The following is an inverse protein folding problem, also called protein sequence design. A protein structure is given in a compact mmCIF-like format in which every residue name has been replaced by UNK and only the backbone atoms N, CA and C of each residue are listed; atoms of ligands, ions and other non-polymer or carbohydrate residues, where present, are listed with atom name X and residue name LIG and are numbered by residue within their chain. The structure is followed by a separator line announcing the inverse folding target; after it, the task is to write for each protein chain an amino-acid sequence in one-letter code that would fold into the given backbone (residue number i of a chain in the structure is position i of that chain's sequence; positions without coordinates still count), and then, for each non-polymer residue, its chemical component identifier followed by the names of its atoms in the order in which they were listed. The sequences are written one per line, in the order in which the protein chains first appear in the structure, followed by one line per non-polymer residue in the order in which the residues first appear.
data_IF_065511721990
#
_entry.id   IF_065511721990
#
_cell.length_a   1.000
_cell.length_b   1.000
_cell.length_c   1.000
_cell.angle_alpha   90.00
_cell.angle_beta   90.00
_cell.angle_gamma   90.00
#
_symmetry.space_group_name_H-M   'P 1'
#
loop_
_entity.id
_entity.type
_entity.pdbx_description
1 polymer ?
#
# COMPACT_ATOMS: atom_id res chain seq x y z
N UNK A 1 20.72 -17.44 -11.82
CA UNK A 1 20.17 -16.07 -11.14
C UNK A 1 19.13 -16.34 -10.59
N UNK A 2 18.99 -15.89 -9.33
CA UNK A 2 17.26 -15.82 -8.80
C UNK A 2 16.70 -14.68 -8.52
N UNK A 3 15.57 -14.38 -9.59
CA UNK A 3 15.36 -12.72 -9.59
C UNK A 3 14.40 -12.87 -8.69
N UNK A 4 14.83 -11.67 -7.79
CA UNK A 4 13.30 -11.74 -6.40
C UNK A 4 12.88 -10.35 -6.74
N UNK A 5 11.66 -10.02 -6.66
CA UNK A 5 11.00 -8.22 -6.67
C UNK A 5 10.50 -8.10 -4.78
N UNK A 6 11.16 -7.27 -4.94
CA UNK A 6 11.49 -6.68 -3.38
C UNK A 6 10.13 -5.31 -2.97
N UNK A 7 9.05 -5.69 -3.42
CA UNK A 7 8.09 -4.38 -2.55
C UNK A 7 8.70 -4.27 -1.07
N UNK A 8 8.78 -2.88 -1.02
CA UNK A 8 9.38 -2.59 0.58
C UNK A 8 7.74 -2.61 1.06
N UNK A 9 7.61 -3.70 1.91
CA UNK A 9 5.88 -3.84 3.02
C UNK A 9 5.98 -4.46 4.11
N UNK A 10 6.53 -2.92 4.83
CA UNK A 10 5.94 -3.64 6.16
C UNK A 10 5.27 -3.66 6.71
N UNK A 11 4.90 -4.94 7.76
CA UNK A 11 4.10 -5.81 8.59
C UNK A 11 2.89 -6.28 6.85
N UNK A 12 2.36 -7.01 7.23
CA UNK A 12 1.27 -8.25 6.64
C UNK A 12 0.26 -7.58 5.80
N UNK A 13 0.04 -6.23 6.42
CA UNK A 13 -0.86 -5.11 5.06
C UNK A 13 -0.33 -5.43 3.51
N UNK A 14 0.90 -4.56 3.83
CA UNK A 14 1.59 -4.60 2.61
C UNK A 14 2.60 -5.62 1.88
N UNK A 15 2.28 -6.83 2.73
CA UNK A 15 2.85 -7.65 1.96
C UNK A 15 1.48 -8.65 0.99
N UNK A 16 0.29 -8.64 1.73
CA UNK A 16 -0.38 -8.59 0.73
C UNK A 16 -1.02 -7.72 -0.27
N UNK A 17 -0.91 -6.85 -0.08
CA UNK A 17 -0.75 -5.83 -1.52
C UNK A 17 0.16 -6.24 -2.77
N UNK A 18 1.31 -6.32 -1.94
CA UNK A 18 2.62 -6.27 -2.65
C UNK A 18 2.47 -7.46 -3.30
N UNK A 19 1.91 -8.76 -2.91
CA UNK A 19 1.65 -10.48 -3.57
C UNK A 19 0.14 -10.15 -4.97
N UNK A 20 -0.64 -9.43 -4.43
CA UNK A 20 -1.87 -9.23 -5.63
C UNK A 20 -1.44 -8.21 -6.37
N UNK A 21 -0.09 -7.38 -6.07
CA UNK A 21 -0.05 -6.29 -7.51
C UNK A 21 0.92 -7.14 -8.17
N UNK A 22 2.01 -7.49 -7.58
CA UNK A 22 2.76 -8.98 -8.58
C UNK A 22 2.36 -9.84 -9.16
N UNK A 23 1.61 -10.57 -8.67
CA UNK A 23 0.56 -11.87 -9.18
C UNK A 23 -0.52 -11.12 -10.32
N UNK A 24 -1.01 -10.16 -9.75
CA UNK A 24 -2.10 -9.42 -11.42
C UNK A 24 -0.95 -8.97 -12.50
N UNK A 25 -0.47 -8.49 -12.35
CA UNK A 25 0.66 -7.77 -13.41
C UNK A 25 1.68 -8.42 -14.29
N UNK A 26 2.33 -9.52 -13.41
CA UNK A 26 3.74 -10.18 -13.69
C UNK A 26 3.25 -11.54 -13.87
N UNK A 27 1.85 -12.36 -13.14
CA UNK A 27 1.40 -13.72 -13.64
C UNK A 27 2.57 -14.53 -12.19
N UNK A 28 2.93 -13.73 -11.46
CA UNK A 28 4.33 -14.23 -10.50
C UNK A 28 3.38 -14.85 -9.26
N UNK A 29 3.91 -16.14 -9.25
CA UNK A 29 3.41 -16.57 -8.08
C UNK A 29 4.03 -16.60 -6.50
N UNK A 30 3.47 -16.50 -5.45
CA UNK A 30 3.84 -15.99 -4.16
C UNK A 30 5.19 -16.47 -3.60
N UNK A 31 5.59 -17.29 -4.24
CA UNK A 31 7.01 -17.72 -4.07
C UNK A 31 7.77 -17.09 -4.64
N UNK A 32 8.00 -16.17 -6.31
CA UNK A 32 8.82 -15.34 -6.36
C UNK A 32 8.99 -14.22 -5.76
N UNK A 33 8.04 -14.07 -4.89
CA UNK A 33 7.72 -12.72 -4.26
C UNK A 33 8.16 -13.04 -2.17
N UNK A 34 9.53 -12.93 -2.28
CA UNK A 34 10.31 -12.73 -0.97
C UNK A 34 9.98 -11.70 -0.38
N UNK A 35 9.50 -11.45 0.69
CA UNK A 35 9.62 -10.41 1.85
C UNK A 35 10.29 -10.28 2.47
N UNK A 36 10.75 -8.89 2.57
CA UNK A 36 12.27 -8.68 3.37
C UNK A 36 12.36 -9.79 4.72
N UNK A 37 12.58 -10.79 4.69
CA UNK A 37 12.85 -11.91 5.49
C UNK A 37 14.51 -11.94 6.23
N UNK A 38 14.83 -11.84 7.26
CA UNK A 38 15.50 -12.13 8.16
C UNK A 38 16.65 -12.59 7.40
N UNK A 39 17.68 -11.96 7.16
CA UNK A 39 19.72 -12.54 7.21
C UNK A 39 20.21 -11.28 7.71
N UNK A 40 21.05 -11.60 8.88
CA UNK A 40 22.07 -10.19 9.14
C UNK A 40 21.70 -8.71 9.05
N UNK A 41 20.11 -8.27 9.00
CA UNK A 41 19.78 -7.00 9.06
C UNK A 41 19.11 -6.23 9.88
N UNK A 42 19.87 -5.77 11.49
CA UNK A 42 19.49 -5.31 12.53
C UNK A 42 19.12 -3.85 11.91
N UNK A 43 20.23 -3.64 11.25
CA UNK A 43 20.31 -1.92 10.95
C UNK A 43 18.76 -1.79 9.49
N UNK A 44 18.73 -2.67 8.92
CA UNK A 44 17.85 -2.74 8.26
C UNK A 44 16.55 -2.06 8.40
N UNK A 45 15.98 -3.13 9.22
CA UNK A 45 14.61 -3.29 9.92
C UNK A 45 13.98 -1.79 10.73
N UNK A 46 15.21 -1.50 11.81
CA UNK A 46 15.33 0.14 11.89
C UNK A 46 15.18 0.93 10.86
N UNK A 47 16.00 1.24 10.02
CA UNK A 47 15.72 2.27 8.74
C UNK A 47 14.92 1.85 8.20
N UNK A 48 14.08 0.62 7.79
CA UNK A 48 12.65 0.70 7.30
C UNK A 48 12.15 1.58 8.17
N UNK A 49 11.52 0.71 9.30
CA UNK A 49 10.47 1.29 10.28
C UNK A 49 10.52 2.59 10.41
N UNK A 50 11.38 3.26 10.80
CA UNK A 50 12.41 4.44 10.56
C UNK A 50 11.96 5.25 9.45
N UNK A 51 12.03 4.76 8.25
CA UNK A 51 11.36 5.46 7.26
C UNK A 51 10.13 5.54 6.74
N UNK A 52 9.56 4.51 7.34
CA UNK A 52 8.24 4.27 7.40
C UNK A 52 7.64 5.28 8.21
N UNK A 53 7.73 5.26 9.70
CA UNK A 53 7.54 6.14 10.67
C UNK A 53 7.55 7.63 9.98
N UNK A 54 8.32 8.17 9.52
CA UNK A 54 8.70 9.48 9.18
C UNK A 54 8.02 9.43 7.84
N UNK A 55 7.47 8.62 6.74
CA UNK A 55 6.63 9.07 5.99
C UNK A 55 5.02 9.00 6.47
N UNK A 56 4.59 8.35 7.75
CA UNK A 56 3.53 8.82 8.18
C UNK A 56 3.35 9.91 9.12
N UNK A 57 4.53 10.07 9.75
CA UNK A 57 4.68 11.51 10.84
C UNK A 57 4.88 12.50 10.28
N UNK A 58 5.45 12.88 8.79
CA UNK A 58 6.63 14.16 9.39
C UNK A 58 5.99 14.75 7.66
N UNK A 59 4.88 13.66 6.79
CA UNK A 59 4.80 14.40 5.59
C UNK A 59 6.08 14.09 4.41
N UNK A 60 7.25 13.95 4.77
CA UNK A 60 7.99 14.20 3.89
C UNK A 60 8.19 13.20 2.51
N UNK A 61 9.17 13.65 1.24
CA UNK A 61 8.41 12.69 0.14
C UNK A 61 9.30 11.23 -0.02
N UNK A 62 8.75 10.31 -0.52
CA UNK A 62 9.40 9.12 -0.57
C UNK A 62 10.49 9.16 -0.84
N UNK A 63 10.78 9.78 -2.15
CA UNK A 63 12.13 9.55 -2.99
C UNK A 63 12.86 10.42 -2.12
N UNK A 64 13.17 10.76 -1.93
CA UNK A 64 13.88 11.43 -0.73
C UNK A 64 14.56 10.86 0.06
N UNK A 65 13.82 10.48 0.91
CA UNK A 65 13.86 9.49 1.89
C UNK A 65 14.54 8.28 1.74
N UNK A 66 13.94 7.59 0.84
CA UNK A 66 15.06 6.03 -0.15
C UNK A 66 16.33 6.79 -0.75
N UNK A 67 16.82 8.03 -1.24
CA UNK A 67 17.30 8.15 -1.62
C UNK A 67 19.12 8.32 -0.34
N UNK A 68 18.30 9.03 0.74
CA UNK A 68 19.23 9.15 1.95
C UNK A 68 19.63 7.60 2.33
N UNK A 69 18.61 6.36 2.33
CA UNK A 69 18.79 5.39 2.36
C UNK A 69 19.58 4.28 1.67
N UNK A 70 19.64 4.89 0.56
CA UNK A 70 20.35 3.63 -0.40
C UNK A 70 21.73 4.30 -0.27
N UNK A 71 22.30 5.33 -0.14
CA UNK A 71 23.57 5.60 0.23
C UNK A 71 24.72 4.61 1.17
N UNK A 72 23.96 4.07 1.68
CA UNK A 72 25.16 2.81 2.80
C UNK A 72 24.66 1.11 2.67
N UNK A 73 23.94 0.91 1.56
CA UNK A 73 23.74 -0.38 0.90
C UNK A 73 23.91 -1.04 -0.24
N UNK A 74 24.44 -1.68 -0.78
CA UNK A 74 24.84 -2.28 -1.83
C UNK A 74 23.18 -3.02 -2.38
N UNK A 75 23.06 -2.55 -3.54
CA UNK A 75 21.89 -2.83 -3.79
C UNK A 75 21.52 -3.94 -4.85
N UNK A 76 22.70 -4.97 -4.54
CA UNK A 76 22.62 -6.11 -5.55
C UNK A 76 21.44 -7.61 -4.95
N UNK A 77 20.92 -7.49 -6.29
CA UNK A 77 19.86 -8.38 -6.24
C UNK A 77 18.35 -7.74 -6.33
N UNK A 78 18.65 -6.22 -5.90
CA UNK A 78 17.04 -5.67 -6.13
C UNK A 78 16.77 -4.80 -6.65
N UNK A 79 15.60 -5.75 -7.72
CA UNK A 79 15.16 -5.03 -9.01
C UNK A 79 14.24 -3.57 -8.99
N UNK A 80 13.42 -3.30 -7.89
CA UNK A 80 12.74 -2.92 -7.60
C UNK A 80 12.25 -2.34 -6.33
N UNK A 81 11.80 -1.32 -5.69
CA UNK A 81 11.48 -0.35 -4.36
C UNK A 81 10.49 0.15 -4.83
N UNK A 82 9.21 0.12 -4.43
CA UNK A 82 7.83 1.09 -4.35
C UNK A 82 7.29 1.57 -3.11
N UNK A 83 7.09 2.63 -2.74
CA UNK A 83 6.01 2.72 -1.14
C UNK A 83 4.90 3.68 -1.76
N UNK A 84 3.63 3.20 -1.62
CA UNK A 84 2.75 4.27 -1.41
C UNK A 84 2.86 5.40 -1.19
N UNK A 85 2.68 6.77 -2.01
CA UNK A 85 3.02 7.47 -0.90
C UNK A 85 2.06 8.39 -0.10
N UNK A 86 3.04 8.60 0.97
CA UNK A 86 2.20 8.24 2.37
C UNK A 86 2.29 7.15 3.67
N UNK A 87 0.89 6.41 2.77
CA UNK A 87 0.49 5.37 3.10
C UNK A 87 -0.37 4.22 2.18
N UNK A 88 0.17 3.01 2.00
CA UNK A 88 -0.76 2.19 1.54
C UNK A 88 -2.31 2.66 1.52
N UNK A 89 -3.09 2.56 2.45
CA UNK A 89 -3.98 3.73 2.52
C UNK A 89 -4.96 4.25 1.32
N UNK A 90 -3.60 5.18 0.96
CA UNK A 90 -3.85 5.78 -0.12
C UNK A 90 -4.07 4.92 -1.65
N UNK A 91 -3.55 3.90 -1.72
CA UNK A 91 -3.74 2.75 -3.09
C UNK A 91 -5.63 2.39 -2.41
N UNK A 92 -5.40 1.94 -1.15
CA UNK A 92 -6.97 1.79 -1.23
C UNK A 92 -8.19 2.36 -1.30
N UNK A 93 -8.19 3.76 -1.30
CA UNK A 93 -8.99 4.30 -1.32
C UNK A 93 -8.74 5.13 -2.68
N UNK A 94 -7.71 4.64 -3.52
CA UNK A 94 -7.80 4.86 -5.18
C UNK A 94 -8.39 3.67 -6.13
N UNK A 95 -8.70 2.57 -5.47
CA UNK A 95 -9.77 1.38 -6.01
C UNK A 95 -11.22 1.56 -5.33
N UNK A 96 -11.86 2.75 -5.96
CA UNK A 96 -13.10 3.23 -5.38
C UNK A 96 -14.33 1.89 -5.52
N UNK A 97 -13.92 1.39 -6.88
CA UNK A 97 -14.67 0.30 -7.44
C UNK A 97 -14.73 -1.01 -6.58
N UNK A 98 -13.28 -1.19 -6.20
CA UNK A 98 -13.07 -2.19 -5.30
C UNK A 98 -13.55 -1.98 -3.85
N UNK A 99 -13.50 -1.15 -3.13
CA UNK A 99 -13.18 -0.59 -1.64
C UNK A 99 -15.52 -0.36 -1.73
N UNK A 100 -15.70 0.11 -2.90
CA UNK A 100 -16.96 0.47 -2.77
C UNK A 100 -17.95 -1.00 -2.93
N UNK A 101 -17.46 -2.55 -3.44
CA UNK A 101 -17.44 -3.60 -3.08
C UNK A 101 -17.13 -4.03 -1.76
N UNK A 102 -16.17 -3.74 -1.76
CA UNK A 102 -16.52 -4.30 -0.28
C UNK A 102 -16.85 -3.77 1.11
N UNK A 103 -17.19 -2.33 1.02
CA UNK A 103 -18.14 -2.07 2.12
C UNK A 103 -19.54 -1.88 1.51
N UNK A 104 -19.88 -2.19 0.52
CA UNK A 104 -21.30 -2.13 0.20
C UNK A 104 -21.70 -0.69 0.09
N UNK A 105 -20.67 0.35 -0.53
CA UNK A 105 -20.80 1.40 -0.65
C UNK A 105 -20.80 2.03 -2.42
N UNK A 106 -21.52 3.13 -2.77
CA UNK A 106 -21.41 3.52 -4.11
C UNK A 106 -20.26 4.06 -3.94
N UNK A 107 -19.36 3.95 -5.20
CA UNK A 107 -17.83 3.88 -5.67
C UNK A 107 -17.77 5.51 -5.62
N UNK A 108 -18.92 6.81 -6.09
CA UNK A 108 -19.08 8.12 -6.21
C UNK A 108 -19.21 8.59 -4.72
N UNK A 109 -19.29 8.09 -3.48
CA UNK A 109 -19.56 7.85 -2.63
C UNK A 109 -18.45 8.18 -1.83
N UNK A 110 -17.60 7.53 -2.27
CA UNK A 110 -15.59 7.14 -1.48
C UNK A 110 -15.26 8.17 -2.32
N UNK A 111 -15.17 8.48 -3.80
CA UNK A 111 -14.61 9.94 -4.60
C UNK A 111 -14.96 10.88 -3.66
N UNK A 112 -16.11 11.75 -3.28
CA UNK A 112 -16.30 12.54 -2.69
C UNK A 112 -15.65 13.24 -1.40
N UNK A 113 -15.35 12.08 -0.65
CA UNK A 113 -14.70 12.29 0.61
C UNK A 113 -13.58 12.96 0.19
N UNK A 114 -12.65 12.51 -0.84
CA UNK A 114 -11.31 13.22 -1.05
C UNK A 114 -11.49 14.10 -2.46
N UNK A 115 -12.26 13.97 -3.43
CA UNK A 115 -12.34 15.01 -4.31
C UNK A 115 -11.65 16.11 -4.25
N UNK A 116 -11.93 16.70 -3.01
CA UNK A 116 -11.34 18.25 -2.62
C UNK A 116 -9.84 18.33 -2.43
N UNK A 117 -9.40 17.00 -2.02
CA UNK A 117 -7.37 17.19 -2.36
C UNK A 117 -7.42 16.80 -3.92
N UNK A 118 -8.33 16.45 -4.59
CA UNK A 118 -8.01 15.82 -5.78
C UNK A 118 -7.71 14.49 -6.03
N UNK A 119 -6.92 14.11 -5.50
CA UNK A 119 -6.66 12.45 -5.90
C UNK A 119 -6.11 12.04 -4.21
N UNK A 120 -6.39 10.55 -3.74
CA UNK A 120 -5.82 9.98 -2.58
C UNK A 120 -4.43 9.81 -1.84
N UNK A 121 -3.51 10.16 -3.02
CA UNK A 121 -2.12 10.78 -2.95
C UNK A 121 -1.87 11.66 -2.19
N UNK A 122 -2.69 13.01 -2.07
CA UNK A 122 -2.35 14.04 -1.91
C UNK A 122 -2.84 14.36 -0.63
N UNK A 123 -3.80 13.21 0.22
CA UNK A 123 -4.06 13.29 1.44
C UNK A 123 -2.69 13.00 2.47
N UNK A 124 -2.71 14.20 3.73
CA UNK A 124 -1.68 14.05 4.66
C UNK A 124 -1.77 13.01 5.65
N UNK A 125 -2.78 12.38 6.27
CA UNK A 125 -3.08 11.15 6.90
C UNK A 125 -3.76 10.45 6.50
N UNK A 126 -3.51 9.54 5.44
CA UNK A 126 -4.28 8.89 4.67
C UNK A 126 -4.83 7.33 5.25
N UNK A 127 -4.61 7.36 6.77
CA UNK A 127 -5.18 6.38 7.99
C UNK A 127 -6.41 6.68 8.57
N UNK A 128 -5.66 7.65 8.81
CA UNK A 128 -6.71 8.46 9.60
C UNK A 128 -8.30 8.97 9.38
N UNK A 129 -8.02 9.30 7.63
CA UNK A 129 -8.75 9.67 6.26
C UNK A 129 -9.48 8.69 6.62
N UNK A 130 -9.10 7.24 6.10
CA UNK A 130 -9.86 6.13 5.56
C UNK A 130 -10.40 5.75 7.16
N UNK A 131 -10.32 5.81 8.10
CA UNK A 131 -11.05 5.62 9.10
C UNK A 131 -12.05 6.55 9.23
N UNK A 132 -12.01 8.05 9.04
CA UNK A 132 -12.61 8.80 9.97
C UNK A 132 -13.69 9.10 8.42
N UNK A 133 -13.48 8.86 7.52
CA UNK A 133 -14.73 9.74 6.22
C UNK A 133 -15.08 8.59 5.82
N UNK A 134 -13.74 7.47 5.30
CA UNK A 134 -14.39 6.49 4.02
C UNK A 134 -14.98 4.93 5.00
N UNK A 135 -14.39 4.87 5.99
CA UNK A 135 -14.85 3.36 6.65
C UNK A 135 -16.54 3.63 7.37
N UNK A 136 -16.75 4.71 7.81
CA UNK A 136 -18.26 5.28 8.62
C UNK A 136 -19.26 5.43 7.02
N UNK A 137 -19.22 5.28 6.06
CA UNK A 137 -19.81 5.16 4.99
C UNK A 137 -20.56 3.97 4.61
N UNK A 138 -20.01 2.92 4.97
CA UNK A 138 -20.45 1.29 5.30
C UNK A 138 -21.50 1.00 6.22
N UNK A 139 -22.68 0.41 5.47
CA UNK A 139 -23.91 0.26 5.70
C UNK A 139 -23.63 -1.03 6.59
N UNK A 140 -22.33 -2.06 6.57
CA UNK A 140 -22.16 -2.81 7.73
C UNK A 140 -21.73 -2.86 8.45
N UNK A 141 -22.28 -3.30 9.31
CA UNK A 141 -22.11 -2.77 11.26
C UNK A 141 -20.98 -3.54 11.63
N UNK A 142 -20.76 -5.11 11.14
CA UNK A 142 -19.54 -5.95 11.13
C UNK A 142 -18.06 -5.23 10.72
N UNK A 143 -18.13 -4.27 9.75
CA UNK A 143 -16.45 -3.78 9.03
C UNK A 143 -16.16 -2.18 10.00
N UNK A 144 -17.50 -1.75 10.43
CA UNK A 144 -17.25 -0.35 10.90
C UNK A 144 -16.90 -0.93 12.29
N UNK A 145 -17.67 -1.70 13.16
CA UNK A 145 -17.32 -2.25 14.80
C UNK A 145 -16.07 -2.53 14.62
N UNK A 146 -15.18 -2.67 13.34
CA UNK A 146 -14.38 -4.13 13.62
C UNK A 146 -12.94 -3.15 12.86
N UNK A 147 -13.24 -1.79 11.89
CA UNK A 147 -12.18 -1.10 11.69
C UNK A 147 -12.00 0.19 12.18
N UNK A 148 -13.53 0.53 13.11
CA UNK A 148 -13.62 2.29 13.64
C UNK A 148 -12.68 1.67 15.03
N UNK A 149 -11.91 2.45 15.78
CA UNK A 149 -11.41 2.58 16.93
C UNK A 149 -12.34 2.87 17.84
N UNK A 150 -12.07 2.09 19.03
CA UNK A 150 -12.72 2.54 20.46
C UNK A 150 -11.77 3.55 21.14
N UNK A 151 -12.16 4.17 22.44
CA UNK A 151 -11.46 5.00 23.49
C UNK A 151 -9.43 4.74 23.48
N UNK A 152 -9.18 5.76 23.05
CA UNK A 152 -7.90 6.02 22.86
C UNK A 152 -6.68 5.19 21.99
N UNK A 153 -7.49 4.91 20.93
CA UNK A 153 -6.95 3.74 19.85
C UNK A 153 -7.49 4.80 18.70
N UNK A 154 -6.02 4.74 17.17
CA UNK A 154 -6.51 5.32 16.22
C UNK A 154 -7.02 4.52 15.36
N UNK A 155 -7.18 3.02 15.47
CA UNK A 155 -7.73 2.16 14.50
C UNK A 155 -8.88 1.06 15.17
N UNK A 156 -9.28 0.28 14.62
CA UNK A 156 -10.09 -0.35 15.46
C UNK A 156 -8.89 -1.77 15.28
N UNK A 157 -9.18 -2.66 16.49
CA UNK A 157 -8.43 -4.25 16.52
C UNK A 157 -8.44 -4.88 15.18
N UNK A 158 -9.51 -4.88 14.58
CA UNK A 158 -9.71 -5.73 13.21
C UNK A 158 -9.30 -4.93 12.01
N UNK A 159 -8.69 -3.81 11.96
CA UNK A 159 -8.00 -2.94 11.05
C UNK A 159 -7.26 -3.79 10.07
N UNK A 160 -6.24 -4.21 10.41
CA UNK A 160 -5.16 -4.97 9.47
C UNK A 160 -5.78 -6.33 9.22
N UNK A 161 -6.94 -6.73 9.55
CA UNK A 161 -7.31 -7.62 9.02
C UNK A 161 -8.48 -7.28 7.86
N UNK A 162 -9.61 -6.76 8.34
CA UNK A 162 -10.14 -6.12 7.25
C UNK A 162 -9.40 -5.60 6.19
N UNK A 163 -8.13 -4.66 6.00
CA UNK A 163 -7.31 -4.14 5.78
C UNK A 163 -6.73 -5.19 4.24
N UNK A 164 -6.13 -6.56 5.09
CA UNK A 164 -5.88 -7.84 4.11
C UNK A 164 -6.85 -8.65 3.59
N UNK A 165 -8.11 -8.69 3.90
CA UNK A 165 -9.00 -8.94 3.42
C UNK A 165 -9.27 -8.20 2.34
N UNK A 166 -9.66 -7.06 1.99
CA UNK A 166 -9.90 -6.21 0.71
C UNK A 166 -8.89 -6.29 -0.22
N UNK A 167 -7.67 -6.51 0.47
CA UNK A 167 -6.41 -6.51 -0.64
C UNK A 167 -6.29 -7.34 -1.45
N UNK A 168 -6.46 -8.83 -0.71
CA UNK A 168 -6.64 -10.22 -1.19
C UNK A 168 -7.67 -10.64 -2.09
N UNK A 169 -9.11 -10.26 -1.72
CA UNK A 169 -9.81 -10.34 -2.46
C UNK A 169 -10.58 -9.55 -3.41
N UNK A 170 -10.39 -8.26 -3.02
CA UNK A 170 -11.39 -7.07 -3.45
C UNK A 170 -10.95 -5.85 -4.69
N UNK A 171 -9.25 -5.90 -3.93
CA UNK A 171 -8.31 -5.07 -4.44
C UNK A 171 -7.88 -5.15 -5.91
N UNK A 172 -8.13 -4.08 -6.55
CA UNK A 172 -7.42 -3.73 -8.01
C UNK A 172 -6.43 -2.76 -8.16
N UNK A 173 -5.58 -3.01 -8.11
CA UNK A 173 -4.19 -2.16 -8.57
C UNK A 173 -4.10 -1.50 -10.16
N UNK A 174 -4.76 -2.14 -11.13
CA UNK A 174 -4.75 -1.29 -12.12
C UNK A 174 -6.11 -0.21 -12.14
N UNK A 175 -6.95 -0.66 -11.78
CA UNK A 175 -7.83 0.39 -11.21
C UNK A 175 -8.08 1.50 -10.41
N UNK A 176 -7.13 1.33 -9.32
CA UNK A 176 -6.96 2.15 -8.39
C UNK A 176 -5.92 3.14 -8.94
N UNK A 177 -4.80 2.53 -9.49
CA UNK A 177 -3.93 3.26 -10.64
C UNK A 177 -4.39 4.81 -11.36
N UNK A 178 -5.70 4.65 -11.65
CA UNK A 178 -6.37 5.91 -12.43
C UNK A 178 -6.36 7.04 -11.27
N UNK A 179 -6.29 6.61 -10.24
CA UNK A 179 -7.04 7.53 -9.07
C UNK A 179 -5.42 7.76 -8.31
N UNK A 180 -4.53 7.61 -8.33
CA UNK A 180 -3.22 7.12 -7.56
C UNK A 180 -1.83 7.55 -9.24
N UNK A 181 -1.08 9.01 -8.83
CA UNK A 181 0.14 8.76 -9.46
C UNK A 181 1.02 7.93 -9.13
N UNK A 182 1.05 7.70 -7.88
CA UNK A 182 2.27 7.06 -7.23
C UNK A 182 2.05 5.36 -7.02
N UNK A 183 0.62 5.15 -7.24
CA UNK A 183 0.21 3.41 -7.53
C UNK A 183 0.76 3.45 -9.16
N UNK A 184 0.50 4.02 -10.20
CA UNK A 184 0.42 4.08 -11.81
C UNK A 184 1.87 3.98 -12.11
N UNK A 185 2.98 5.14 -11.15
CA UNK A 185 4.12 4.84 -11.28
C UNK A 185 4.77 3.18 -10.71
N UNK A 186 4.39 3.07 -9.87
CA UNK A 186 4.42 1.39 -9.29
C UNK A 186 4.22 0.48 -10.44
N UNK A 187 3.46 0.76 -10.98
CA UNK A 187 2.99 -0.25 -11.93
C UNK A 187 4.10 -0.04 -13.38
N UNK A 188 3.73 1.06 -13.65
CA UNK A 188 5.20 1.41 -14.93
C UNK A 188 6.02 0.71 -14.70
N UNK A 189 6.64 1.12 -13.65
CA UNK A 189 8.25 0.60 -13.04
C UNK A 189 8.54 -0.84 -12.85
N UNK A 190 7.30 -1.42 -12.22
CA UNK A 190 7.39 -3.27 -11.92
C UNK A 190 6.97 -3.85 -13.80
N UNK A 191 6.42 -3.13 -14.06
CA UNK A 191 6.49 -3.97 -15.67
C UNK A 191 7.91 -3.83 -16.23
N UNK A 192 7.94 -2.52 -15.98
CA UNK A 192 9.38 -2.05 -16.98
C UNK A 192 10.48 -3.67 -15.71
N UNK A 193 11.01 -3.53 -14.90
CA UNK A 193 11.71 -4.10 -14.01
C UNK A 193 11.77 -5.99 -14.33
N UNK A 194 9.84 -6.19 -14.86
CA UNK A 194 9.82 -7.76 -14.81
C UNK A 194 9.49 -8.00 -15.95
N UNK A 195 9.22 -7.49 -16.68
CA UNK A 195 8.68 -8.00 -18.33
C UNK A 195 10.18 -7.71 -19.42
N UNK A 196 10.11 -6.46 -19.19
CA UNK A 196 11.10 -6.14 -20.16
C UNK A 196 12.38 -6.87 -20.32
N UNK A 197 12.51 -7.88 -20.37
CA UNK A 197 14.10 -9.06 -20.08
C UNK A 197 13.05 -10.60 -20.82
N UNK A 198 11.69 -10.87 -20.99
CA UNK A 198 11.16 -11.95 -21.64
C UNK A 198 12.05 -11.69 -23.01
N UNK A 199 12.39 -11.36 -23.49
CA UNK A 199 12.41 -11.88 -25.02
C UNK A 199 13.75 -13.20 -25.11
#
# INVERSE_FOLDING_TARGET
MIDYAYLLTDGDVNRVAGTRLLKKLCGLESNAIRPIVRGDRKGLRTSIRELLNNLEQEAQCAPSLLEKWLKGYPAEGLRCIRIAVRAIESWVMADTEGLGKFLGVDPKRIEKEWRNSGKPDFIDFPKDFLVQRVIPLSPKNEIRNSMIPGENERVGKGYNNQLRRFLSEFWDPVKGAKNSLSLESALKRIRKAFMEGKK
#
